data_IF_355367384326
#
_entry.id   IF_355367384326
#
_cell.length_a   1.000
_cell.length_b   1.000
_cell.length_c   1.000
_cell.angle_alpha   90.00
_cell.angle_beta   90.00
_cell.angle_gamma   90.00
#
_symmetry.space_group_name_H-M   'P 1'
#
loop_
_entity.id
_entity.type
_entity.pdbx_description
1 polymer ?
#
# COMPACT_ATOMS: atom_id res chain seq x y z
N UNK A 1 21.27 47.91 -42.28
CA UNK A 1 19.54 47.81 -41.26
C UNK A 1 19.64 46.53 -41.59
N UNK A 2 20.60 45.68 -40.45
CA UNK A 2 19.90 44.01 -40.24
C UNK A 2 20.52 43.61 -39.34
N UNK A 3 20.51 44.27 -38.06
CA UNK A 3 21.39 43.63 -36.87
C UNK A 3 19.91 43.64 -35.76
N UNK A 4 18.44 44.35 -35.84
CA UNK A 4 17.40 44.22 -34.78
C UNK A 4 16.68 43.09 -34.58
N UNK A 5 16.59 41.90 -35.45
CA UNK A 5 15.56 40.85 -35.43
C UNK A 5 15.93 39.72 -35.05
N UNK A 6 16.99 39.37 -34.38
CA UNK A 6 17.62 38.19 -33.95
C UNK A 6 17.56 38.11 -32.71
N UNK A 7 18.15 39.47 -31.93
CA UNK A 7 17.80 39.23 -30.17
C UNK A 7 16.32 39.18 -30.13
N UNK A 8 15.32 39.82 -30.95
CA UNK A 8 13.88 39.31 -30.02
C UNK A 8 13.85 37.93 -30.57
N UNK A 9 14.20 37.34 -31.26
CA UNK A 9 13.61 35.89 -31.85
C UNK A 9 14.37 34.86 -30.70
N UNK A 10 15.37 35.54 -30.14
CA UNK A 10 16.42 34.24 -28.99
C UNK A 10 15.87 34.81 -27.52
N UNK A 11 15.22 35.54 -26.76
CA UNK A 11 14.54 35.83 -26.23
C UNK A 11 13.04 35.18 -26.13
N UNK A 12 12.48 35.22 -27.13
CA UNK A 12 11.26 34.36 -27.05
C UNK A 12 11.41 32.67 -26.88
N UNK A 13 12.17 32.51 -27.46
CA UNK A 13 12.40 31.24 -27.20
C UNK A 13 12.99 30.40 -25.72
N UNK A 14 13.52 31.61 -24.94
CA UNK A 14 14.26 31.19 -23.86
C UNK A 14 12.77 31.20 -22.90
N UNK A 15 11.74 31.91 -22.52
CA UNK A 15 10.76 32.20 -22.34
C UNK A 15 9.54 31.00 -22.05
N UNK A 16 9.65 30.56 -23.64
CA UNK A 16 8.95 29.25 -24.14
C UNK A 16 9.59 28.07 -23.57
N UNK A 17 10.93 27.38 -23.46
CA UNK A 17 11.43 26.57 -22.83
C UNK A 17 11.05 26.60 -21.67
N UNK A 18 10.87 27.32 -20.68
CA UNK A 18 11.09 27.13 -19.43
C UNK A 18 9.72 27.56 -18.53
N UNK A 19 9.01 27.74 -19.61
CA UNK A 19 6.95 27.06 -19.54
C UNK A 19 6.93 25.93 -19.61
N UNK A 20 7.23 25.04 -20.91
CA UNK A 20 7.55 23.82 -20.94
C UNK A 20 7.96 23.08 -19.44
N UNK A 21 9.31 23.64 -19.20
CA UNK A 21 9.20 22.73 -18.41
C UNK A 21 9.22 22.70 -16.88
N UNK A 22 7.93 24.13 -16.60
CA UNK A 22 7.53 24.35 -15.61
C UNK A 22 6.16 23.32 -15.69
N UNK A 23 5.18 23.02 -17.13
CA UNK A 23 4.84 22.19 -17.72
C UNK A 23 4.67 21.28 -16.60
N UNK A 24 5.65 20.46 -17.39
CA UNK A 24 5.99 19.19 -17.23
C UNK A 24 6.14 18.98 -15.70
N UNK A 25 6.34 19.59 -14.93
CA UNK A 25 6.81 19.57 -13.41
C UNK A 25 5.72 19.76 -12.51
N UNK A 26 4.72 20.50 -13.08
CA UNK A 26 3.09 20.89 -12.53
C UNK A 26 2.40 19.42 -13.00
N UNK A 27 2.66 19.11 -14.39
CA UNK A 27 1.83 17.71 -14.39
C UNK A 27 1.89 16.46 -13.95
N UNK A 28 3.27 16.56 -13.24
CA UNK A 28 3.93 15.02 -12.82
C UNK A 28 3.38 15.53 -11.58
N UNK A 29 3.55 16.41 -10.88
CA UNK A 29 3.29 16.61 -9.41
C UNK A 29 1.42 16.14 -9.46
N UNK A 30 0.78 16.72 -10.70
CA UNK A 30 -0.75 16.78 -10.69
C UNK A 30 -1.15 15.09 -10.35
N UNK A 31 -0.29 14.92 -11.73
CA UNK A 31 -0.72 13.19 -11.53
C UNK A 31 -0.21 12.12 -10.38
N UNK A 32 0.50 12.83 -9.67
CA UNK A 32 1.21 11.68 -8.42
C UNK A 32 -0.09 12.16 -7.12
N UNK A 33 -0.64 13.20 -7.20
CA UNK A 33 -1.47 13.63 -6.38
C UNK A 33 -2.90 12.82 -7.05
N UNK A 34 -3.21 12.99 -8.03
CA UNK A 34 -4.47 12.22 -8.62
C UNK A 34 -4.57 10.29 -7.97
N UNK A 35 -3.04 9.90 -7.93
CA UNK A 35 -2.75 8.56 -8.30
C UNK A 35 -2.66 8.38 -6.33
N UNK A 36 -2.23 8.97 -5.78
CA UNK A 36 -2.07 8.84 -4.29
C UNK A 36 -3.81 9.31 -3.51
N UNK A 37 -4.46 9.99 -4.34
CA UNK A 37 -6.07 10.59 -3.51
C UNK A 37 -6.39 9.27 -4.20
N UNK A 38 -6.27 8.78 -5.41
CA UNK A 38 -7.50 7.51 -5.63
C UNK A 38 -6.77 6.58 -4.80
N UNK A 39 -5.60 5.97 -4.38
CA UNK A 39 -5.06 5.05 -3.34
C UNK A 39 -5.38 5.42 -2.23
N UNK A 40 -5.62 6.38 -1.32
CA UNK A 40 -6.11 7.29 0.12
C UNK A 40 -7.86 6.46 0.03
N UNK A 41 -8.43 7.00 -0.83
CA UNK A 41 -9.94 6.56 -1.17
C UNK A 41 -10.34 5.29 -1.12
N UNK A 42 -9.63 4.29 -2.28
CA UNK A 42 -9.72 3.18 -2.25
C UNK A 42 -8.82 2.59 -0.36
N UNK A 43 -7.45 2.51 0.18
CA UNK A 43 -7.20 2.65 0.98
C UNK A 43 -8.93 2.29 2.56
N UNK A 44 -9.36 3.45 2.29
CA UNK A 44 -10.51 3.78 3.25
C UNK A 44 -11.57 2.69 2.84
N UNK A 45 -12.06 2.44 1.52
CA UNK A 45 -13.10 1.16 0.93
C UNK A 45 -12.52 -0.17 1.78
N UNK A 46 -11.31 -1.06 1.61
CA UNK A 46 -10.76 -2.22 2.30
C UNK A 46 -10.57 -1.90 3.84
N UNK A 47 -11.04 -0.91 4.30
CA UNK A 47 -10.72 -1.09 5.75
C UNK A 47 -9.12 -1.32 6.18
N UNK A 48 -8.35 -1.59 5.47
CA UNK A 48 -6.84 -1.93 5.72
C UNK A 48 -6.33 -0.59 6.31
N UNK A 49 -5.55 -0.43 7.77
CA UNK A 49 -4.77 0.70 8.04
C UNK A 49 -3.08 0.03 7.81
N UNK A 50 -2.74 1.58 7.80
CA UNK A 50 -0.97 0.81 7.99
C UNK A 50 -0.59 0.98 9.28
N UNK A 51 -0.11 -0.30 9.02
CA UNK A 51 0.73 -1.14 9.87
C UNK A 51 2.56 -1.68 9.56
N UNK A 52 3.09 -1.24 10.63
CA UNK A 52 4.19 -2.65 10.73
C UNK A 52 3.79 -3.90 9.94
N UNK A 53 5.05 -4.32 9.43
CA UNK A 53 5.07 -5.58 8.79
C UNK A 53 5.65 -5.95 10.15
N UNK A 54 5.51 -7.31 10.12
CA UNK A 54 5.93 -8.50 11.05
C UNK A 54 7.47 -9.07 10.68
N UNK A 55 8.35 -9.40 10.71
CA UNK A 55 9.57 -10.01 10.35
C UNK A 55 8.84 -11.71 10.08
N UNK A 56 9.81 -11.63 8.62
CA UNK A 56 9.33 -12.84 8.07
C UNK A 56 8.34 -12.67 7.01
N UNK A 57 7.49 -11.34 6.94
CA UNK A 57 6.30 -11.09 5.83
C UNK A 57 7.38 -10.80 4.53
N UNK A 58 6.45 -11.19 3.64
CA UNK A 58 7.23 -11.41 2.15
C UNK A 58 6.69 -10.34 1.52
N UNK A 59 6.97 -9.51 0.51
CA UNK A 59 6.88 -8.23 0.12
C UNK A 59 5.78 -8.87 -1.35
N UNK A 60 4.69 -8.59 -1.41
CA UNK A 60 3.85 -8.45 -2.40
C UNK A 60 3.07 -9.91 -2.29
N UNK A 61 3.02 -10.47 -0.55
CA UNK A 61 2.50 -11.52 -0.31
C UNK A 61 1.67 -11.65 0.87
N UNK A 62 0.18 -11.79 0.93
CA UNK A 62 -0.59 -11.99 1.91
C UNK A 62 0.04 -13.05 3.07
N UNK A 63 0.64 -12.17 3.94
CA UNK A 63 0.40 -12.62 5.42
C UNK A 63 -1.15 -12.93 6.62
N UNK A 64 -1.19 -13.83 6.91
CA UNK A 64 -2.20 -14.63 8.16
C UNK A 64 -2.00 -15.11 9.39
N UNK A 65 -2.25 -13.67 10.25
CA UNK A 65 -1.77 -14.36 11.70
C UNK A 65 -2.89 -14.70 12.30
N UNK A 66 -2.70 -15.76 12.96
CA UNK A 66 -3.65 -16.39 13.96
C UNK A 66 -3.33 -17.59 14.98
N UNK A 67 -4.71 -17.84 15.68
CA UNK A 67 -3.50 -19.19 16.31
C UNK A 67 -4.55 -20.67 15.32
N UNK A 68 -3.77 -21.19 15.47
CA UNK A 68 -3.75 -22.60 14.78
C UNK A 68 -4.63 -23.81 15.34
N UNK A 69 -5.71 -23.91 15.64
CA UNK A 69 -6.77 -24.47 16.55
C UNK A 69 -8.11 -24.63 15.82
N UNK A 70 -8.60 -25.83 16.39
CA UNK A 70 -10.42 -25.86 15.54
C UNK A 70 -11.28 -24.90 16.62
N UNK A 71 -11.15 -23.58 16.91
CA UNK A 71 -12.02 -22.75 17.54
C UNK A 71 -12.56 -21.22 16.44
N UNK A 72 -13.58 -20.58 16.54
CA UNK A 72 -14.31 -20.27 15.47
C UNK A 72 -12.64 -19.01 14.51
N UNK A 73 -12.07 -18.72 15.68
CA UNK A 73 -11.22 -18.24 14.95
C UNK A 73 -9.94 -19.15 13.88
N UNK A 74 -9.75 -20.19 14.41
CA UNK A 74 -8.77 -21.39 13.59
C UNK A 74 -9.51 -21.41 12.32
N UNK A 75 -10.51 -21.68 12.25
CA UNK A 75 -11.79 -22.07 11.28
C UNK A 75 -11.93 -20.84 10.23
N UNK A 76 -12.07 -19.22 10.77
CA UNK A 76 -11.50 -18.39 9.87
C UNK A 76 -10.58 -18.28 9.07
N UNK A 77 -8.80 -18.24 9.88
CA UNK A 77 -8.09 -18.49 9.24
C UNK A 77 -7.62 -19.39 8.22
N UNK A 78 -8.28 -20.85 8.10
CA UNK A 78 -7.95 -21.37 7.51
C UNK A 78 -8.70 -21.68 6.31
N UNK A 79 -10.37 -20.95 6.45
CA UNK A 79 -11.14 -21.04 5.49
C UNK A 79 -10.13 -19.71 4.51
N UNK A 80 -10.25 -18.64 5.14
CA UNK A 80 -9.09 -17.20 4.27
C UNK A 80 -8.42 -18.05 3.37
N UNK A 81 -7.16 -18.46 4.14
CA UNK A 81 -5.84 -19.15 3.59
C UNK A 81 -6.69 -20.50 2.24
N UNK A 82 -7.83 -21.24 2.54
CA UNK A 82 -8.21 -22.12 1.51
C UNK A 82 -8.84 -21.06 0.08
N UNK A 83 -9.84 -20.07 0.79
CA UNK A 83 -9.86 -18.82 -0.61
C UNK A 83 -8.83 -18.59 -1.40
N UNK A 84 -7.74 -18.11 -0.59
CA UNK A 84 -7.01 -17.13 -1.07
C UNK A 84 -6.17 -18.27 -2.11
N UNK A 85 -6.02 -19.84 -1.66
CA UNK A 85 -5.25 -20.67 -2.36
C UNK A 85 -6.43 -20.96 -3.49
N UNK A 86 -7.49 -20.79 -3.59
CA UNK A 86 -8.32 -20.97 -5.07
C UNK A 86 -8.11 -19.83 -5.64
N UNK A 87 -8.02 -18.47 -5.66
CA UNK A 87 -7.82 -17.35 -6.39
C UNK A 87 -6.49 -17.11 -6.83
N UNK A 88 -5.28 -18.35 -6.82
CA UNK A 88 -3.83 -18.12 -7.24
C UNK A 88 -3.52 -16.56 -6.35
N UNK A 89 -4.04 -16.22 -5.51
CA UNK A 89 -3.11 -15.70 -3.99
C UNK A 89 -2.27 -15.59 -3.81
N UNK A 90 -1.05 -15.46 -3.47
CA UNK A 90 0.50 -15.89 -2.75
C UNK A 90 0.25 -15.44 -1.10
N UNK A 91 0.08 -16.58 -0.50
CA UNK A 91 -0.08 -16.23 0.56
C UNK A 91 0.89 -17.18 1.71
N UNK A 92 0.88 -17.27 2.80
CA UNK A 92 1.75 -18.06 4.16
C UNK A 92 1.07 -17.60 5.02
N UNK A 93 0.71 -18.85 6.34
CA UNK A 93 0.28 -18.84 7.42
C UNK A 93 1.21 -18.38 8.94
N UNK A 94 0.91 -17.90 9.80
CA UNK A 94 1.89 -18.28 11.15
C UNK A 94 0.86 -17.89 12.31
N UNK A 95 1.19 -18.35 13.61
CA UNK A 95 0.85 -18.33 14.76
C UNK A 95 1.80 -17.33 15.56
N UNK A 96 2.93 -17.09 15.00
CA UNK A 96 3.51 -15.93 15.97
C UNK A 96 3.99 -14.81 14.84
N UNK A 97 4.60 -13.89 15.20
CA UNK A 97 5.13 -13.34 14.45
C UNK A 97 6.18 -11.63 15.51
N UNK A 98 7.61 -11.56 15.32
CA UNK A 98 7.98 -10.45 15.78
C UNK A 98 8.44 -9.47 14.86
N UNK A 99 8.94 -8.36 15.92
CA UNK A 99 9.19 -6.65 14.75
C UNK A 99 10.32 -6.41 15.33
N UNK A 100 11.20 -5.85 13.71
CA UNK A 100 11.75 -5.19 13.99
C UNK A 100 11.87 -3.80 13.75
N UNK A 101 12.04 -2.66 14.38
CA UNK A 101 11.94 -1.28 14.23
C UNK A 101 12.37 -0.25 13.50
N UNK A 102 13.19 -1.10 12.21
CA UNK A 102 13.81 -0.41 11.11
C UNK A 102 13.15 0.48 9.91
N UNK A 103 12.05 0.18 10.16
CA UNK A 103 11.57 0.52 8.64
C UNK A 103 10.23 1.59 8.16
N UNK A 104 9.83 2.59 9.37
CA UNK A 104 8.65 3.49 9.21
C UNK A 104 9.11 4.78 9.53
N UNK A 105 9.03 5.91 8.81
CA UNK A 105 8.94 6.88 9.12
C UNK A 105 8.02 7.63 10.26
N UNK A 106 6.86 6.97 10.57
CA UNK A 106 6.36 6.70 11.73
C UNK A 106 5.88 5.07 12.73
N UNK A 107 7.32 4.76 13.00
CA UNK A 107 7.59 3.65 13.79
C UNK A 107 6.03 3.63 15.31
N UNK A 108 6.09 4.72 15.81
CA UNK A 108 4.93 5.14 16.97
C UNK A 108 3.62 4.76 16.58
N UNK A 109 3.42 5.08 15.98
CA UNK A 109 1.71 5.01 15.28
C UNK A 109 1.79 4.08 14.55
N UNK A 110 2.32 3.08 13.40
CA UNK A 110 2.20 1.87 12.99
C UNK A 110 2.46 0.58 13.67
N UNK A 111 3.33 0.88 14.99
CA UNK A 111 3.24 -0.18 16.05
C UNK A 111 1.85 -0.04 17.43
N UNK A 112 1.74 1.53 17.46
CA UNK A 112 0.08 1.28 17.69
C UNK A 112 -1.06 0.47 16.88
N UNK A 113 -0.99 0.87 15.69
CA UNK A 113 -1.98 0.21 15.22
C UNK A 113 -1.68 -1.34 14.92
N UNK A 114 -0.70 -2.28 14.88
CA UNK A 114 0.01 -2.91 15.46
C UNK A 114 -0.51 -4.06 16.65
N UNK A 115 -0.68 -3.28 17.75
CA UNK A 115 -1.10 -3.52 18.55
C UNK A 115 -2.63 -3.66 19.06
N UNK A 116 -3.36 -2.99 18.61
CA UNK A 116 -4.34 -2.71 18.15
C UNK A 116 -4.97 -4.04 17.17
N UNK A 117 -4.59 -4.06 16.09
CA UNK A 117 -4.92 -5.34 15.22
C UNK A 117 -4.44 -6.66 16.06
N UNK A 118 -3.79 -6.76 16.82
CA UNK A 118 -2.99 -7.86 17.31
C UNK A 118 -4.02 -8.36 18.70
N UNK A 119 -4.30 -7.42 19.45
CA UNK A 119 -5.96 -7.75 20.22
C UNK A 119 -7.19 -8.02 19.75
N UNK A 120 -7.37 -7.53 18.76
CA UNK A 120 -9.01 -7.03 17.57
C UNK A 120 -8.82 -8.79 17.49
N UNK A 121 -9.81 -9.22 16.77
CA UNK A 121 -10.39 -10.30 16.10
C UNK A 121 -9.19 -11.02 15.33
N UNK A 122 -9.28 -12.40 15.60
CA UNK A 122 -8.29 -13.48 14.76
C UNK A 122 -8.93 -13.85 13.57
N UNK A 123 -8.17 -13.96 11.95
CA UNK A 123 -7.44 -14.02 11.73
C UNK A 123 -7.17 -12.53 11.29
N UNK A 124 -5.59 -12.03 11.56
CA UNK A 124 -5.56 -10.73 11.56
C UNK A 124 -4.31 -10.96 9.96
N UNK A 125 -4.37 -9.98 9.05
CA UNK A 125 -3.90 -10.37 7.61
C UNK A 125 -3.62 -8.95 7.44
N UNK A 126 -2.14 -8.95 6.69
CA UNK A 126 -1.21 -8.03 6.31
C UNK A 126 -1.08 -7.99 4.95
N UNK A 127 -0.80 -6.97 4.29
CA UNK A 127 -0.50 -6.87 2.71
C UNK A 127 -0.26 -5.72 2.66
N UNK A 128 1.30 -5.55 2.00
CA UNK A 128 2.63 -4.60 2.03
C UNK A 128 2.67 -3.15 3.14
N UNK A 129 2.55 -3.98 4.20
CA UNK A 129 3.11 -2.60 5.31
C UNK A 129 1.59 -2.08 5.61
N UNK A 130 0.05 -2.90 4.97
CA UNK A 130 -0.87 -2.24 5.66
C UNK A 130 -1.54 -4.42 6.31
N UNK A 131 -2.49 -4.00 7.44
CA UNK A 131 -2.88 -4.18 7.95
C UNK A 131 -4.40 -4.51 8.53
N UNK A 132 -5.31 -6.08 8.81
CA UNK A 132 -7.07 -5.50 8.96
C UNK A 132 -7.06 -7.05 9.63
N UNK A 133 -7.84 -6.50 11.22
CA UNK A 133 -8.15 -7.59 11.96
C UNK A 133 -9.57 -8.54 11.23
N UNK A 134 -9.46 -9.20 11.25
CA UNK A 134 -10.90 -10.54 11.06
C UNK A 134 -11.47 -10.03 9.50
N UNK A 135 -10.48 -9.56 8.36
CA UNK A 135 -11.23 -9.60 6.89
C UNK A 135 -11.87 -10.60 6.30
N UNK A 136 -12.59 -9.96 4.99
CA UNK A 136 -13.11 -11.16 4.39
C UNK A 136 -12.21 -11.24 3.29
N UNK A 137 -12.83 -12.50 2.43
CA UNK A 137 -11.72 -13.20 1.58
C UNK A 137 -11.25 -11.53 0.13
N UNK A 138 -12.97 -11.40 -0.03
CA UNK A 138 -13.22 -10.38 -1.50
C UNK A 138 -12.21 -8.89 -0.56
N UNK A 139 -12.06 -8.22 0.90
CA UNK A 139 -11.13 -7.22 0.92
C UNK A 139 -9.57 -7.38 0.78
N UNK A 140 -9.16 -8.87 1.16
CA UNK A 140 -8.49 -8.91 1.25
C UNK A 140 -7.46 -9.24 -0.02
N UNK A 141 -8.39 -9.83 -1.29
CA UNK A 141 -8.08 -9.65 -2.69
C UNK A 141 -8.21 -8.77 -3.37
N UNK A 142 -8.90 -7.71 -2.70
CA UNK A 142 -8.91 -6.07 -3.15
C UNK A 142 -7.69 -5.48 -2.84
N UNK A 143 -7.21 -5.39 -1.57
CA UNK A 143 -6.17 -4.71 -1.25
C UNK A 143 -4.99 -5.51 -1.68
N UNK A 144 -5.02 -6.99 -1.95
CA UNK A 144 -3.47 -7.17 -2.26
C UNK A 144 -3.20 -6.76 -4.24
N UNK A 145 -4.56 -6.67 -4.75
CA UNK A 145 -4.44 -6.39 -6.28
C UNK A 145 -4.26 -4.51 -6.55
N UNK A 146 -5.02 -4.26 -5.28
CA UNK A 146 -4.47 -2.90 -4.81
C UNK A 146 -3.19 -2.48 -4.90
N UNK A 147 -2.11 -3.63 -4.33
CA UNK A 147 -0.38 -3.08 -3.42
C UNK A 147 0.19 -3.76 -4.32
N UNK A 148 -0.13 -5.66 -5.04
CA UNK A 148 0.45 -5.58 -5.93
C UNK A 148 0.54 -5.31 -8.19
N UNK A 149 1.18 -4.36 -8.22
CA UNK A 149 1.06 -3.93 -9.77
C UNK A 149 0.72 -5.51 -10.61
N UNK A 150 0.17 -5.25 -11.10
CA UNK A 150 -0.12 -6.85 -12.26
C UNK A 150 0.62 -6.53 -13.41
#
# INVERSE_FOLDING_TARGET
>A
MKESTQTLALIGLAIAAQAAIIGAVVYVKFTSRTAMASQTAMENQTGFVKAAMPDGAIANEVLIVGPDCDRPEGIRKKALAAGLAKLNVPHHQTSSISMNSESTDDIFTAMTQMDSLMKADSPVVFVNAKGKANPTLDEVVAEYRLAVPQ
#
